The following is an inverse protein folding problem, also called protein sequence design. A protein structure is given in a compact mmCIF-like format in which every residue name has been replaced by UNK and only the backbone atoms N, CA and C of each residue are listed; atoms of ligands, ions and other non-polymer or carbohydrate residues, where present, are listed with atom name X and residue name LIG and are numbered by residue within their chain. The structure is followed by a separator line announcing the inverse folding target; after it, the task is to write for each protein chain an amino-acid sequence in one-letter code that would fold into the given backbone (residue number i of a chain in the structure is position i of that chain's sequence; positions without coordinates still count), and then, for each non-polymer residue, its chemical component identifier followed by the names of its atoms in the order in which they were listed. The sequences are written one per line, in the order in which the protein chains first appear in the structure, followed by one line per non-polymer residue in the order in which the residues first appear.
data_IF_396580825904
#
_entry.id   IF_396580825904
#
_cell.length_a   1.000
_cell.length_b   1.000
_cell.length_c   1.000
_cell.angle_alpha   90.00
_cell.angle_beta   90.00
_cell.angle_gamma   90.00
#
_symmetry.space_group_name_H-M   'P 1'
#
loop_
_entity.id
_entity.type
_entity.pdbx_description
1 polymer ?
#
# COMPACT_ATOMS: atom_id res chain seq x y z
N UNK A 1 5.86 -13.15 -44.55
CA UNK A 1 6.25 -13.74 -43.57
C UNK A 1 7.30 -13.18 -43.33
N UNK A 2 7.55 -12.74 -41.71
CA UNK A 2 8.51 -11.89 -41.03
C UNK A 2 9.08 -12.95 -40.29
N UNK A 3 10.40 -13.21 -41.17
CA UNK A 3 11.48 -14.11 -40.53
C UNK A 3 11.86 -13.77 -39.21
N UNK A 4 11.11 -15.13 -38.00
CA UNK A 4 11.65 -15.02 -37.06
C UNK A 4 13.52 -14.88 -36.83
N UNK A 5 14.48 -14.29 -37.13
CA UNK A 5 15.51 -14.01 -36.89
C UNK A 5 15.83 -14.27 -35.07
N UNK A 6 16.02 -15.50 -34.67
CA UNK A 6 16.42 -15.23 -33.42
C UNK A 6 17.70 -14.77 -33.27
N UNK A 7 18.12 -13.45 -33.36
CA UNK A 7 19.14 -12.92 -32.88
C UNK A 7 19.13 -12.88 -31.12
N UNK A 8 19.81 -14.21 -30.61
CA UNK A 8 20.14 -13.87 -28.91
C UNK A 8 20.89 -12.68 -28.60
N UNK A 9 20.50 -11.86 -28.31
CA UNK A 9 21.16 -10.68 -27.58
C UNK A 9 21.95 -11.14 -26.47
N UNK A 10 23.01 -11.16 -26.74
CA UNK A 10 23.88 -11.88 -25.78
C UNK A 10 24.35 -11.28 -25.03
N UNK A 11 23.83 -10.46 -23.69
CA UNK A 11 24.47 -9.97 -22.84
C UNK A 11 25.98 -9.85 -22.57
N UNK A 12 26.68 -8.45 -22.91
CA UNK A 12 27.51 -8.51 -22.65
C UNK A 12 27.90 -7.74 -21.33
N UNK A 13 27.84 -8.22 -19.96
CA UNK A 13 28.23 -7.22 -18.78
C UNK A 13 29.65 -7.57 -19.06
N UNK A 14 30.27 -5.90 -18.79
CA UNK A 14 32.00 -5.83 -18.31
C UNK A 14 31.74 -4.90 -17.15
N UNK A 15 32.96 -5.00 -16.54
CA UNK A 15 32.51 -4.46 -15.31
C UNK A 15 33.08 -2.84 -14.67
N UNK A 16 32.37 -2.19 -15.93
CA UNK A 16 32.47 -0.66 -15.75
C UNK A 16 31.07 -0.20 -16.29
N UNK A 17 30.24 0.55 -15.10
CA UNK A 17 29.15 1.17 -15.39
C UNK A 17 29.29 2.05 -16.98
N UNK A 18 28.42 1.22 -17.77
CA UNK A 18 27.32 1.54 -18.74
C UNK A 18 26.28 1.39 -18.92
N UNK A 19 25.37 2.83 -19.03
CA UNK A 19 23.99 3.02 -18.88
C UNK A 19 23.20 2.11 -20.11
N UNK A 20 22.29 1.84 -20.24
CA UNK A 20 21.74 1.25 -21.30
C UNK A 20 21.02 2.28 -22.16
N UNK A 21 21.52 2.84 -23.08
CA UNK A 21 20.91 4.25 -23.75
C UNK A 21 20.32 3.22 -24.62
N UNK A 22 18.62 3.02 -24.31
CA UNK A 22 17.55 2.71 -25.22
C UNK A 22 17.72 3.40 -26.11
N UNK A 23 18.50 4.64 -26.30
CA UNK A 23 18.45 5.14 -27.78
C UNK A 23 19.01 4.36 -28.93
N UNK A 24 19.31 3.28 -28.62
CA UNK A 24 19.96 1.97 -29.68
C UNK A 24 18.52 1.08 -30.33
N UNK A 25 17.54 1.08 -29.14
CA UNK A 25 16.41 0.27 -29.51
C UNK A 25 15.76 0.46 -30.90
N UNK A 26 15.46 -0.61 -31.82
CA UNK A 26 14.48 -0.20 -32.95
C UNK A 26 13.31 0.80 -33.22
N UNK A 27 12.76 1.31 -31.77
CA UNK A 27 11.92 2.06 -30.95
C UNK A 27 13.01 3.34 -31.38
N UNK A 28 13.72 3.79 -30.86
CA UNK A 28 14.36 5.08 -30.96
C UNK A 28 14.71 5.04 -32.19
N UNK A 29 15.32 4.01 -32.59
CA UNK A 29 15.92 4.42 -34.39
C UNK A 29 14.75 5.07 -34.98
N UNK A 30 13.87 4.07 -35.06
CA UNK A 30 12.25 4.57 -35.81
C UNK A 30 11.98 5.91 -35.57
N UNK A 31 11.67 6.49 -34.38
CA UNK A 31 11.54 8.18 -34.26
C UNK A 31 12.69 8.93 -34.56
N UNK A 32 13.85 8.71 -34.98
CA UNK A 32 14.63 9.10 -35.39
C UNK A 32 14.96 9.03 -36.89
N UNK A 33 13.70 8.28 -37.41
CA UNK A 33 13.88 8.56 -39.15
C UNK A 33 15.20 6.83 -39.39
N UNK A 34 15.74 5.77 -38.48
CA UNK A 34 16.53 4.92 -38.67
C UNK A 34 16.13 3.70 -38.88
N UNK A 35 14.74 3.06 -38.99
CA UNK A 35 14.47 1.63 -39.23
C UNK A 35 13.58 1.14 -39.82
N UNK A 36 13.90 0.08 -40.36
CA UNK A 36 12.35 -0.71 -41.40
C UNK A 36 11.70 -1.70 -40.52
N UNK A 37 11.01 -1.39 -39.54
CA UNK A 37 9.83 -2.15 -38.88
C UNK A 37 8.70 -1.03 -38.19
N UNK A 38 7.38 -1.58 -38.35
CA UNK A 38 6.46 -0.81 -38.36
C UNK A 38 6.39 -0.53 -37.02
N UNK A 39 5.99 0.65 -36.61
CA UNK A 39 5.88 1.86 -35.61
C UNK A 39 5.16 0.44 -34.35
N UNK A 40 4.44 -0.06 -34.76
CA UNK A 40 3.92 -0.53 -33.30
C UNK A 40 4.50 -2.04 -32.71
N UNK A 41 5.36 -2.76 -33.80
CA UNK A 41 6.12 -3.45 -33.63
C UNK A 41 7.11 -3.14 -32.66
N UNK A 42 7.98 -1.57 -32.72
CA UNK A 42 9.06 -1.34 -31.98
C UNK A 42 8.41 -0.65 -31.16
N UNK A 43 7.24 -0.10 -31.12
CA UNK A 43 6.66 0.04 -29.37
C UNK A 43 6.57 -1.11 -28.42
N UNK A 44 5.94 -1.99 -29.22
CA UNK A 44 5.31 -3.34 -28.18
C UNK A 44 7.21 -3.93 -27.82
N UNK A 45 8.05 -4.01 -28.98
CA UNK A 45 9.52 -4.31 -28.11
C UNK A 45 10.00 -3.73 -27.17
N UNK A 46 9.85 -2.59 -27.46
CA UNK A 46 10.08 -1.27 -26.03
C UNK A 46 9.32 -0.91 -24.94
N UNK A 47 8.22 -1.61 -25.24
CA UNK A 47 7.47 -1.86 -23.62
C UNK A 47 8.06 -2.79 -23.43
N UNK A 48 8.02 -3.62 -23.46
CA UNK A 48 8.45 -5.18 -23.21
C UNK A 48 10.27 -4.84 -22.88
N UNK A 49 10.66 -4.45 -23.41
CA UNK A 49 12.08 -3.72 -22.48
C UNK A 49 12.46 -3.16 -21.11
N UNK A 50 11.31 -2.01 -21.23
CA UNK A 50 10.97 -1.12 -20.18
C UNK A 50 10.64 -1.95 -19.21
N UNK A 51 9.41 -2.91 -19.03
CA UNK A 51 8.76 -3.85 -18.08
C UNK A 51 9.96 -4.79 -18.04
N UNK A 52 10.61 -5.32 -18.89
CA UNK A 52 11.74 -6.16 -18.24
C UNK A 52 12.89 -5.33 -17.44
N UNK A 53 13.28 -4.43 -17.80
CA UNK A 53 14.01 -3.34 -16.99
C UNK A 53 13.38 -3.07 -15.62
N UNK A 54 12.36 -2.70 -15.69
CA UNK A 54 11.67 -3.05 -14.01
C UNK A 54 11.60 -4.06 -13.08
N UNK A 55 11.79 -5.42 -13.72
CA UNK A 55 11.25 -6.28 -13.21
C UNK A 55 12.39 -7.51 -12.93
N UNK A 56 13.80 -6.85 -13.72
CA UNK A 56 15.04 -8.06 -13.54
C UNK A 56 15.82 -7.66 -12.60
N UNK A 57 15.70 -8.04 -11.64
CA UNK A 57 16.62 -8.18 -10.71
C UNK A 57 18.03 -6.78 -10.50
N UNK A 58 17.59 -5.99 -11.27
CA UNK A 58 18.61 -4.57 -11.22
C UNK A 58 18.99 -4.07 -10.02
N UNK A 59 19.59 -2.93 -10.02
CA UNK A 59 19.71 -2.11 -8.15
C UNK A 59 18.51 -1.10 -8.84
N UNK A 60 17.76 -1.06 -8.15
CA UNK A 60 16.46 -0.04 -8.29
C UNK A 60 16.76 1.07 -7.97
N UNK A 61 18.14 1.86 -7.87
CA UNK A 61 18.59 3.50 -7.99
C UNK A 61 18.91 3.41 -9.63
N UNK A 62 19.31 2.25 -10.03
CA UNK A 62 19.92 2.15 -11.72
C UNK A 62 18.51 2.11 -12.77
N UNK A 63 17.57 1.08 -12.18
CA UNK A 63 16.29 1.22 -12.71
C UNK A 63 15.94 2.54 -12.84
N UNK A 64 15.37 2.94 -11.85
CA UNK A 64 15.11 4.96 -11.51
C UNK A 64 15.56 5.74 -12.29
N UNK A 65 17.44 5.61 -12.56
CA UNK A 65 18.13 6.24 -13.06
C UNK A 65 17.73 6.35 -14.70
N UNK A 66 17.83 4.90 -15.18
CA UNK A 66 17.43 4.76 -16.58
C UNK A 66 16.00 5.67 -16.97
N UNK A 67 15.06 5.62 -16.65
CA UNK A 67 13.38 5.32 -16.86
C UNK A 67 13.94 6.97 -16.79
N UNK A 68 14.83 7.71 -15.88
CA UNK A 68 14.56 9.40 -15.84
C UNK A 68 15.19 9.39 -17.33
N UNK A 69 16.01 9.14 -17.75
CA UNK A 69 16.88 8.93 -18.74
C UNK A 69 15.72 8.89 -20.01
N UNK A 70 15.31 7.88 -20.09
CA UNK A 70 14.41 7.22 -21.27
C UNK A 70 13.35 8.82 -21.51
N UNK A 71 12.72 9.17 -20.09
CA UNK A 71 11.63 9.90 -20.10
C UNK A 71 12.27 11.58 -20.76
N UNK A 72 13.25 12.11 -20.24
CA UNK A 72 14.06 13.12 -20.91
C UNK A 72 13.97 13.13 -22.33
N UNK A 73 14.54 12.18 -23.08
CA UNK A 73 14.89 12.10 -24.53
C UNK A 73 13.65 11.99 -24.87
N UNK A 74 12.70 11.52 -24.62
CA UNK A 74 11.18 11.37 -24.88
C UNK A 74 10.43 12.65 -25.11
N UNK A 75 10.64 13.46 -24.03
CA UNK A 75 10.20 14.74 -23.46
C UNK A 75 10.64 15.92 -24.34
N UNK A 76 12.35 15.66 -24.67
CA UNK A 76 12.71 16.77 -25.72
C UNK A 76 12.83 16.54 -27.29
N UNK A 77 12.50 14.91 -27.46
CA UNK A 77 12.00 14.26 -28.93
C UNK A 77 11.72 15.96 -29.90
N UNK A 78 11.79 15.98 -30.49
CA UNK A 78 11.38 17.27 -31.28
C UNK A 78 10.37 17.11 -32.67
N UNK A 79 8.59 17.05 -31.23
CA UNK A 79 7.71 16.15 -31.86
C UNK A 79 6.55 17.32 -32.46
N UNK A 80 7.34 18.72 -31.97
CA UNK A 80 6.53 19.62 -32.26
C UNK A 80 6.91 20.82 -33.70
N UNK A 81 7.81 20.01 -34.07
CA UNK A 81 7.88 20.37 -35.16
C UNK A 81 8.09 19.71 -36.96
N UNK A 82 7.14 18.34 -36.40
CA UNK A 82 6.94 16.84 -37.40
C UNK A 82 5.50 17.78 -38.91
N UNK A 83 5.83 17.37 -39.70
CA UNK A 83 5.32 17.33 -40.91
C UNK A 83 3.60 16.46 -40.98
N UNK A 84 2.78 17.04 -41.24
CA UNK A 84 1.42 16.23 -40.84
C UNK A 84 1.49 14.44 -41.59
N UNK A 85 2.54 13.81 -42.13
CA UNK A 85 2.34 12.92 -42.01
C UNK A 85 3.47 12.02 -40.94
N UNK A 86 3.87 12.73 -40.48
CA UNK A 86 5.02 12.68 -38.63
C UNK A 86 3.84 12.47 -37.48
N UNK A 87 2.90 12.48 -38.19
CA UNK A 87 1.76 12.72 -36.78
C UNK A 87 1.63 11.61 -35.87
N UNK A 88 2.11 10.11 -36.68
CA UNK A 88 1.77 8.59 -36.02
C UNK A 88 2.69 8.55 -35.60
N UNK A 89 4.51 8.99 -35.78
CA UNK A 89 5.62 9.01 -34.84
C UNK A 89 4.83 10.20 -33.62
N UNK A 90 4.75 11.07 -33.55
CA UNK A 90 3.93 11.96 -32.62
C UNK A 90 2.89 11.21 -31.34
N UNK A 91 2.20 10.49 -31.85
CA UNK A 91 1.84 9.73 -31.25
C UNK A 91 1.95 8.93 -30.42
N UNK A 92 3.10 7.90 -30.90
CA UNK A 92 3.60 7.03 -30.37
C UNK A 92 5.24 7.14 -29.51
N UNK A 93 5.96 8.59 -30.04
CA UNK A 93 6.32 9.29 -28.72
C UNK A 93 5.54 9.63 -27.48
N UNK A 94 4.91 10.18 -27.62
CA UNK A 94 3.71 10.89 -26.73
C UNK A 94 3.51 9.74 -26.11
N UNK A 95 2.95 8.30 -26.54
CA UNK A 95 2.30 6.78 -25.76
C UNK A 95 3.92 6.38 -25.29
N UNK A 96 4.85 6.45 -25.34
CA UNK A 96 5.94 5.88 -25.07
C UNK A 96 6.40 6.91 -23.29
N UNK A 97 6.02 8.51 -23.58
CA UNK A 97 6.44 8.62 -22.47
C UNK A 97 5.33 8.73 -21.61
N UNK A 98 3.90 8.34 -21.75
CA UNK A 98 2.33 8.20 -20.98
C UNK A 98 3.20 7.25 -20.25
N UNK A 99 4.06 6.03 -20.93
CA UNK A 99 4.41 4.48 -20.43
C UNK A 99 5.09 4.65 -19.27
N UNK A 100 6.37 5.14 -20.13
CA UNK A 100 7.55 5.39 -18.98
C UNK A 100 7.70 6.34 -17.66
N UNK A 101 6.56 7.45 -17.49
CA UNK A 101 6.29 7.85 -16.79
C UNK A 101 5.07 7.08 -15.44
N UNK A 102 4.24 6.54 -16.29
CA UNK A 102 3.47 5.37 -15.33
C UNK A 102 4.38 4.48 -15.01
N UNK A 103 5.55 3.40 -15.41
CA UNK A 103 6.29 3.10 -14.62
C UNK A 103 7.01 3.57 -13.82
N UNK A 104 7.61 4.50 -13.99
CA UNK A 104 8.13 5.47 -12.87
C UNK A 104 7.05 5.45 -11.64
N UNK A 105 6.26 5.31 -11.93
CA UNK A 105 4.82 5.79 -10.81
C UNK A 105 4.72 4.54 -10.14
N UNK A 106 4.72 3.42 -10.66
CA UNK A 106 4.63 2.06 -10.23
C UNK A 106 5.92 1.74 -9.19
N UNK A 107 7.05 2.32 -9.78
CA UNK A 107 8.66 1.61 -8.76
C UNK A 107 8.45 3.25 -7.44
N UNK A 108 7.74 4.36 -7.83
CA UNK A 108 8.55 5.72 -6.83
C UNK A 108 6.87 5.26 -5.86
N UNK A 109 5.33 4.60 -5.78
CA UNK A 109 4.99 4.23 -5.55
C UNK A 109 5.53 2.72 -3.95
N UNK A 110 5.52 2.79 -2.88
CA UNK A 110 5.36 1.70 -2.31
C UNK A 110 5.02 0.40 -2.80
N UNK A 111 5.51 -0.10 -2.99
CA UNK A 111 4.80 -1.52 -3.71
C UNK A 111 4.25 -2.26 -2.29
N UNK A 112 2.86 -1.68 -2.90
CA UNK A 112 1.90 -3.11 -2.16
C UNK A 112 2.01 -4.30 -2.65
N UNK A 113 2.03 -5.29 -2.48
CA UNK A 113 2.46 -6.50 -2.87
C UNK A 113 1.04 -7.46 -4.14
N UNK A 114 2.13 -7.30 -5.46
CA UNK A 114 0.64 -7.77 -6.31
C UNK A 114 -0.32 -8.30 -5.64
N UNK A 115 -1.59 -8.13 -6.79
CA UNK A 115 -2.42 -9.32 -6.50
C UNK A 115 -2.22 -9.85 -7.75
N UNK A 116 -1.78 -11.39 -7.14
CA UNK A 116 -1.66 -12.55 -7.51
C UNK A 116 -3.04 -13.17 -8.33
N UNK A 117 -3.11 -13.38 -9.35
CA UNK A 117 -4.46 -13.90 -9.59
C UNK A 117 -4.85 -15.44 -8.97
N UNK A 118 -6.05 -15.71 -8.94
CA UNK A 118 -6.63 -16.62 -8.49
C UNK A 118 -6.03 -17.99 -8.76
N UNK A 119 -5.92 -19.04 -7.89
CA UNK A 119 -5.57 -20.32 -7.68
C UNK A 119 -4.10 -20.28 -7.06
N UNK A 120 -3.50 -20.10 -5.87
CA UNK A 120 -2.76 -21.42 -5.29
C UNK A 120 -3.16 -20.73 -4.06
N UNK A 121 -3.69 -22.31 -3.34
CA UNK A 121 -4.94 -22.24 -2.37
C UNK A 121 -4.68 -21.57 -0.99
N UNK A 122 -5.81 -20.75 -1.16
CA UNK A 122 -6.20 -19.94 0.03
C UNK A 122 -5.61 -21.08 1.38
N UNK A 123 -4.69 -20.76 2.00
CA UNK A 123 -3.92 -21.09 3.53
C UNK A 123 -4.74 -19.88 4.17
N UNK A 124 -6.20 -20.16 4.53
CA UNK A 124 -7.00 -19.47 5.67
C UNK A 124 -6.38 -19.78 6.88
N UNK A 125 -5.79 -19.02 7.47
CA UNK A 125 -5.36 -18.86 8.91
C UNK A 125 -6.72 -18.98 9.57
N UNK A 126 -6.21 -20.11 10.36
CA UNK A 126 -8.07 -20.66 10.77
C UNK A 126 -8.19 -19.71 12.32
N UNK A 127 -8.84 -19.65 12.62
CA UNK A 127 -9.28 -18.79 14.25
C UNK A 127 -8.58 -19.27 15.61
N UNK A 128 -8.41 -20.75 14.87
CA UNK A 128 -7.61 -21.58 16.10
C UNK A 128 -6.09 -20.84 16.22
N UNK A 129 -5.46 -20.86 14.89
CA UNK A 129 -4.26 -20.66 14.51
C UNK A 129 -3.98 -19.48 14.76
N UNK A 130 -4.41 -18.34 14.76
CA UNK A 130 -4.78 -16.49 14.56
C UNK A 130 -4.46 -16.42 16.69
N UNK A 131 -5.51 -17.22 16.62
CA UNK A 131 -5.97 -17.02 18.38
C UNK A 131 -4.27 -17.66 19.17
N UNK A 132 -4.09 -18.52 18.57
CA UNK A 132 -2.41 -18.73 19.43
C UNK A 132 -1.30 -17.81 18.66
N UNK A 133 -1.37 -17.47 17.64
CA UNK A 133 -0.34 -16.32 17.42
C UNK A 133 -0.66 -15.07 18.29
N UNK A 134 -1.81 -14.90 18.28
CA UNK A 134 -2.17 -13.65 19.08
C UNK A 134 -2.13 -13.40 20.86
N UNK A 135 -2.19 -14.95 21.00
CA UNK A 135 -2.00 -15.30 22.62
C UNK A 135 -0.67 -15.09 23.26
N UNK A 136 -0.15 -15.66 22.09
CA UNK A 136 1.58 -15.23 21.84
C UNK A 136 2.44 -13.75 22.11
N UNK A 137 1.53 -13.20 21.06
CA UNK A 137 2.32 -11.25 21.03
C UNK A 137 1.54 -10.51 21.88
N UNK A 138 0.31 -10.94 23.28
CA UNK A 138 -0.19 -10.16 23.72
C UNK A 138 0.20 -11.07 25.22
N UNK A 139 0.99 -12.28 25.35
CA UNK A 139 1.41 -12.82 26.33
C UNK A 139 2.05 -11.46 27.59
N UNK A 140 1.42 -11.75 29.00
CA UNK A 140 1.53 -10.97 29.55
C UNK A 140 0.69 -9.40 29.82
N UNK A 141 0.12 -9.49 28.13
CA UNK A 141 -0.17 -8.19 28.48
C UNK A 141 -1.69 -8.04 29.19
N UNK A 142 -2.37 -7.05 29.99
CA UNK A 142 -3.70 -6.51 30.70
C UNK A 142 -4.51 -5.68 29.28
N UNK A 143 -5.52 -5.90 30.10
CA UNK A 143 -6.58 -4.88 29.65
C UNK A 143 -6.69 -3.83 30.48
N UNK A 144 -7.94 -2.60 29.91
CA UNK A 144 -8.08 -1.96 31.41
C UNK A 144 -9.33 -2.09 32.24
N UNK A 145 -9.55 -3.37 32.03
CA UNK A 145 -9.94 -4.06 33.00
C UNK A 145 -9.33 -4.95 34.40
N UNK A 146 -7.96 -5.07 34.00
CA UNK A 146 -6.78 -5.81 34.63
C UNK A 146 -7.50 -6.96 34.21
N UNK A 147 -7.87 -7.77 33.29
CA UNK A 147 -7.34 -9.22 32.61
C UNK A 147 -7.00 -8.86 32.00
N UNK A 148 -6.64 -10.27 30.90
CA UNK A 148 -5.74 -10.60 30.40
C UNK A 148 -5.99 -10.24 28.79
N UNK A 149 -5.47 -9.26 28.23
CA UNK A 149 -5.76 -8.81 26.83
C UNK A 149 -6.24 -9.67 26.03
N UNK A 150 -5.88 -10.70 25.69
CA UNK A 150 -6.38 -12.04 25.07
C UNK A 150 -7.56 -12.15 25.08
N UNK A 151 -7.90 -12.32 26.36
CA UNK A 151 -9.60 -12.53 25.99
C UNK A 151 -10.11 -11.38 25.61
N UNK A 152 -9.78 -9.84 25.98
CA UNK A 152 -10.68 -8.99 25.40
C UNK A 152 -10.62 -9.12 24.16
N UNK A 153 -9.85 -9.47 23.42
CA UNK A 153 -9.07 -9.75 21.66
C UNK A 153 -10.30 -10.78 21.24
N UNK A 154 -11.01 -11.98 21.96
CA UNK A 154 -11.35 -13.12 22.33
C UNK A 154 -12.75 -13.04 22.22
N UNK A 155 -13.31 -11.76 22.76
CA UNK A 155 -14.75 -11.30 23.34
C UNK A 155 -15.09 -10.01 22.23
N UNK A 156 -14.22 -9.69 21.48
CA UNK A 156 -14.44 -8.85 20.05
C UNK A 156 -14.80 -9.80 18.82
N UNK A 157 -13.82 -10.94 18.94
CA UNK A 157 -14.35 -12.19 17.88
C UNK A 157 -15.45 -12.77 18.38
N UNK A 158 -15.70 -13.06 19.15
CA UNK A 158 -16.90 -13.48 19.92
C UNK A 158 -18.34 -13.10 19.71
N UNK A 159 -18.14 -11.16 19.67
CA UNK A 159 -18.79 -10.52 19.32
C UNK A 159 -19.35 -10.77 17.26
N UNK A 160 -17.99 -11.05 16.76
CA UNK A 160 -18.48 -10.90 15.27
C UNK A 160 -19.17 -12.29 15.01
N UNK A 161 -18.56 -13.44 15.38
CA UNK A 161 -19.39 -14.20 15.13
C UNK A 161 -20.44 -15.00 15.57
N UNK A 162 -21.02 -14.20 16.90
CA UNK A 162 -22.71 -13.98 17.21
C UNK A 162 -23.17 -13.16 16.17
N UNK A 163 -22.59 -12.67 15.32
CA UNK A 163 -23.65 -11.37 14.33
C UNK A 163 -23.73 -12.38 13.10
N UNK A 164 -22.69 -13.61 13.23
CA UNK A 164 -22.63 -13.99 11.70
C UNK A 164 -21.76 -14.05 10.79
N UNK A 165 -20.93 -13.17 11.06
CA UNK A 165 -19.55 -12.61 10.64
C UNK A 165 -18.85 -13.80 9.88
N UNK A 166 -17.96 -13.65 8.99
CA UNK A 166 -17.33 -14.87 8.16
C UNK A 166 -15.94 -14.46 9.28
N UNK A 167 -15.50 -16.13 9.30
CA UNK A 167 -14.04 -15.98 9.99
C UNK A 167 -12.81 -15.40 9.79
N UNK A 168 -12.98 -14.99 8.75
CA UNK A 168 -12.10 -14.20 8.36
C UNK A 168 -12.35 -12.49 8.59
N UNK A 169 -13.10 -12.44 9.01
CA UNK A 169 -13.24 -10.72 10.48
C UNK A 169 -12.75 -11.27 11.66
N UNK A 170 -12.89 -12.64 12.04
CA UNK A 170 -13.03 -12.97 13.24
C UNK A 170 -11.06 -13.09 13.55
N UNK A 171 -10.60 -13.48 12.42
CA UNK A 171 -9.34 -13.77 12.18
C UNK A 171 -8.32 -12.13 12.39
N UNK A 172 -9.14 -11.84 11.62
CA UNK A 172 -8.37 -9.98 11.60
C UNK A 172 -8.82 -9.26 12.97
N UNK A 173 -9.98 -9.47 13.21
CA UNK A 173 -9.98 -8.93 14.72
C UNK A 173 -9.49 -9.72 16.01
N UNK A 174 -9.18 -10.22 15.59
CA UNK A 174 -8.17 -11.32 16.88
C UNK A 174 -6.72 -10.97 16.81
N UNK A 175 -6.35 -10.84 15.53
CA UNK A 175 -4.79 -10.06 15.26
C UNK A 175 -5.00 -8.37 14.84
N UNK A 176 -5.66 -7.76 15.06
CA UNK A 176 -5.49 -6.82 15.04
C UNK A 176 -4.88 -5.16 15.52
N UNK A 177 -4.49 -5.33 16.82
CA UNK A 177 -3.62 -5.12 17.79
C UNK A 177 -2.00 -5.55 17.51
N UNK A 178 -1.85 -6.49 17.24
CA UNK A 178 -0.63 -7.69 17.13
C UNK A 178 0.57 -6.14 16.55
N UNK A 179 0.52 -5.55 15.71
CA UNK A 179 1.63 -4.62 15.37
C UNK A 179 1.32 -3.20 15.89
N UNK A 180 1.80 -3.16 17.13
CA UNK A 180 1.52 -2.03 18.22
C UNK A 180 3.43 -1.95 18.93
N UNK A 181 3.49 -0.51 19.54
CA UNK A 181 4.62 -0.15 20.37
C UNK A 181 4.24 -0.70 21.25
N UNK A 182 2.95 -1.77 22.23
CA UNK A 182 2.78 -2.23 23.35
C UNK A 182 3.78 -3.92 22.69
N UNK A 183 3.31 -3.88 21.76
CA UNK A 183 3.74 -5.77 21.04
C UNK A 183 5.39 -5.87 20.85
N UNK A 184 6.06 -4.76 20.31
CA UNK A 184 6.72 -4.63 19.82
C UNK A 184 7.15 -5.43 18.34
N UNK A 185 6.10 -6.23 17.95
CA UNK A 185 6.19 -7.33 16.57
C UNK A 185 6.06 -5.82 15.47
N UNK A 186 7.03 -6.20 14.64
CA UNK A 186 6.88 -5.75 13.07
C UNK A 186 5.96 -7.15 11.88
N UNK A 187 6.08 -6.25 11.01
CA UNK A 187 5.15 -7.16 9.89
C UNK A 187 5.61 -8.31 9.67
N UNK A 188 6.83 -8.62 9.27
CA UNK A 188 8.10 -9.05 9.25
C UNK A 188 7.43 -10.50 9.86
N UNK A 189 7.76 -10.10 11.28
CA UNK A 189 7.61 -10.86 12.51
C UNK A 189 6.08 -11.44 12.54
N UNK A 190 5.16 -11.02 11.99
CA UNK A 190 3.77 -11.53 12.11
C UNK A 190 3.56 -12.41 10.90
N UNK A 191 4.25 -11.96 9.65
CA UNK A 191 4.55 -13.07 8.59
C UNK A 191 5.28 -14.49 9.07
N UNK A 192 6.35 -14.18 9.67
CA UNK A 192 7.17 -15.17 10.56
C UNK A 192 6.28 -16.28 11.29
N UNK A 193 5.48 -15.19 12.36
CA UNK A 193 4.43 -16.66 12.98
C UNK A 193 3.44 -17.27 12.33
N UNK A 194 3.48 -16.92 11.13
CA UNK A 194 2.37 -17.65 10.31
C UNK A 194 1.14 -16.81 9.74
N UNK A 195 1.00 -15.62 9.75
CA UNK A 195 0.04 -14.85 9.58
C UNK A 195 0.36 -14.36 7.60
N UNK A 196 -0.64 -14.01 6.90
CA UNK A 196 -0.63 -14.20 5.63
C UNK A 196 -0.46 -12.75 5.40
N UNK A 197 0.54 -12.34 4.42
CA UNK A 197 0.99 -11.34 3.92
C UNK A 197 -0.49 -9.83 4.02
N UNK A 198 -1.77 -10.47 3.10
CA UNK A 198 -2.44 -9.69 2.63
C UNK A 198 -3.45 -9.39 4.12
N UNK A 199 -3.17 -10.77 5.14
CA UNK A 199 -4.13 -10.20 6.08
C UNK A 199 -3.06 -9.21 7.03
N UNK A 200 -1.89 -9.30 6.97
CA UNK A 200 -0.55 -8.07 7.65
C UNK A 200 -0.97 -6.52 7.32
N UNK A 201 -1.06 -6.58 5.92
CA UNK A 201 -1.36 -5.92 5.74
C UNK A 201 -2.89 -5.16 5.76
N UNK A 202 -3.73 -5.84 6.22
CA UNK A 202 -5.02 -5.71 6.50
C UNK A 202 -4.79 -4.82 8.05
N UNK A 203 -4.10 -5.53 8.67
CA UNK A 203 -3.34 -4.85 10.62
C UNK A 203 -2.92 -3.92 9.96
N UNK A 204 -1.91 -3.26 9.12
CA UNK A 204 -1.45 -2.10 9.25
C UNK A 204 -2.72 -0.83 8.84
N UNK A 205 -3.24 -1.53 8.07
CA UNK A 205 -4.03 -0.57 7.58
C UNK A 205 -4.97 -0.30 8.78
N UNK A 206 -5.30 -1.15 9.63
CA UNK A 206 -6.26 -0.65 10.28
C UNK A 206 -5.57 -0.05 11.92
N UNK A 207 -4.21 -0.29 11.72
CA UNK A 207 -3.42 0.35 12.86
C UNK A 207 -3.53 1.82 12.93
N UNK A 208 -3.99 2.30 13.64
CA UNK A 208 -3.97 3.73 13.94
C UNK A 208 -2.90 4.36 14.95
N UNK A 209 -1.75 4.87 14.05
CA UNK A 209 -0.44 5.10 14.71
C UNK A 209 -0.92 6.75 15.66
N UNK A 210 -0.91 6.63 17.19
CA UNK A 210 -1.05 8.14 17.50
C UNK A 210 0.12 8.76 17.41
N UNK A 211 0.21 9.84 16.83
CA UNK A 211 1.41 10.55 17.18
C UNK A 211 1.07 11.58 18.60
N UNK A 212 1.75 10.90 19.48
CA UNK A 212 1.35 11.37 21.05
C UNK A 212 2.15 12.08 21.49
N UNK A 213 3.73 12.56 20.92
CA UNK A 213 4.54 13.13 21.42
C UNK A 213 3.97 14.37 20.26
N UNK A 214 4.33 15.86 21.32
CA UNK A 214 4.43 17.29 20.13
C UNK A 214 3.12 17.54 19.83
N UNK A 215 2.74 18.61 19.74
CA UNK A 215 2.20 19.50 18.68
C UNK A 215 2.15 19.37 17.68
N UNK A 216 2.00 18.54 16.95
CA UNK A 216 2.18 17.97 15.39
C UNK A 216 1.91 19.22 14.17
N UNK A 217 2.73 19.23 12.94
CA UNK A 217 3.17 20.30 12.48
C UNK A 217 1.47 20.95 12.14
N UNK A 218 0.43 19.73 11.75
CA UNK A 218 -0.78 20.50 11.57
C UNK A 218 -1.54 21.46 12.54
N UNK A 219 -1.35 21.41 13.93
CA UNK A 219 -1.18 21.49 15.18
C UNK A 219 -0.75 23.17 15.28
N UNK A 220 0.80 23.11 15.10
CA UNK A 220 1.49 24.55 15.36
C UNK A 220 0.23 24.87 13.77
N UNK A 221 0.26 25.05 12.39
CA UNK A 221 -0.01 25.33 11.52
C UNK A 221 -1.59 26.29 11.44
N UNK A 222 -2.02 25.49 12.65
CA UNK A 222 -3.25 25.83 13.15
C UNK A 222 -3.36 27.15 14.32
N UNK A 223 -2.47 26.90 14.95
CA UNK A 223 -2.03 28.04 15.90
C UNK A 223 -1.29 28.92 15.39
N UNK A 224 -0.84 28.99 14.58
CA UNK A 224 -0.30 30.11 13.32
C UNK A 224 -1.15 30.77 12.75
N UNK A 225 -2.16 30.20 12.65
CA UNK A 225 -3.26 30.74 11.94
C UNK A 225 -4.12 31.23 12.94
N UNK A 226 -3.49 31.39 14.35
CA UNK A 226 -4.82 31.82 15.51
C UNK A 226 -5.90 31.01 16.25
N UNK A 227 -5.56 29.96 15.94
CA UNK A 227 -6.53 28.80 16.79
C UNK A 227 -6.33 28.82 17.76
N UNK A 228 -7.20 28.41 19.10
CA UNK A 228 -6.57 28.45 20.39
C UNK A 228 -5.99 27.06 20.66
N UNK A 229 -4.89 26.44 21.32
CA UNK A 229 -4.21 25.84 21.97
C UNK A 229 -5.04 24.50 22.20
N UNK A 230 -6.03 24.88 22.69
CA UNK A 230 -7.04 23.70 22.96
C UNK A 230 -8.03 23.47 22.13
N UNK A 231 -8.27 23.65 20.95
CA UNK A 231 -8.75 23.61 20.18
C UNK A 231 -7.94 22.99 18.85
N UNK A 232 -6.71 22.88 18.37
CA UNK A 232 -5.91 23.00 18.01
C UNK A 232 -5.62 21.51 18.29
N UNK A 233 -5.70 20.82 19.65
CA UNK A 233 -4.95 19.38 19.86
C UNK A 233 -6.34 18.15 20.43
N UNK A 234 -7.23 18.97 20.79
CA UNK A 234 -8.10 17.80 20.81
C UNK A 234 -9.07 17.32 19.48
N UNK A 235 -9.84 18.13 18.67
CA UNK A 235 -10.53 18.79 18.05
C UNK A 235 -9.40 17.98 16.58
N UNK A 236 -8.62 18.35 16.32
CA UNK A 236 -7.38 18.04 15.30
C UNK A 236 -7.20 16.45 15.35
N UNK A 237 -6.98 15.96 16.79
CA UNK A 237 -6.79 14.54 16.87
C UNK A 237 -8.44 13.39 16.76
N UNK A 238 -9.19 13.84 17.11
CA UNK A 238 -10.63 13.33 16.43
C UNK A 238 -11.14 13.78 14.70
N UNK A 239 -10.44 14.60 14.50
CA UNK A 239 -10.40 15.28 12.57
C UNK A 239 -9.20 13.80 11.98
N UNK A 240 -8.20 13.92 12.96
CA UNK A 240 -7.37 12.65 12.10
C UNK A 240 -8.19 11.63 12.07
N UNK A 241 -8.73 11.09 13.59
CA UNK A 241 -9.46 9.85 13.28
C UNK A 241 -10.81 9.93 12.36
N UNK A 242 -11.52 11.02 12.42
CA UNK A 242 -12.60 10.85 10.71
C UNK A 242 -11.47 10.28 9.36
N UNK A 243 -10.53 11.18 9.42
CA UNK A 243 -9.53 10.86 7.86
C UNK A 243 -9.11 9.63 8.00
N UNK A 244 -9.03 8.93 8.99
CA UNK A 244 -8.71 7.22 9.00
C UNK A 244 -9.89 6.68 8.98
N UNK A 245 -10.97 6.84 9.69
CA UNK A 245 -12.12 6.28 9.00
C UNK A 245 -12.45 6.43 7.73
N UNK A 246 -12.19 7.27 7.33
CA UNK A 246 -12.33 7.47 5.73
C UNK A 246 -11.49 6.50 4.90
N UNK A 247 -10.76 6.13 5.27
CA UNK A 247 -9.52 5.36 4.57
C UNK A 247 -9.97 3.74 4.89
N UNK A 248 -10.85 3.22 5.68
CA UNK A 248 -11.31 2.08 6.03
C UNK A 248 -12.25 1.69 4.89
N UNK A 249 -13.18 2.87 5.41
CA UNK A 249 -14.63 2.88 4.42
C UNK A 249 -14.62 1.80 3.23
N UNK A 250 -13.42 1.75 2.05
CA UNK A 250 -13.83 0.78 0.95
C UNK A 250 -13.16 -0.73 1.78
N UNK A 251 -12.62 -1.05 2.67
CA UNK A 251 -13.01 -2.45 2.72
C UNK A 251 -13.41 -2.28 4.08
N UNK A 252 -14.51 -3.63 3.78
CA UNK A 252 -16.03 -3.51 5.26
C UNK A 252 -15.33 -5.12 6.26
N UNK A 253 -14.39 -5.46 5.53
CA UNK A 253 -13.82 -6.11 6.51
C UNK A 253 -12.89 -5.74 7.89
N UNK A 254 -12.47 -4.58 7.53
CA UNK A 254 -11.59 -3.97 8.55
C UNK A 254 -12.20 -2.54 9.09
N UNK A 255 -13.77 -2.41 8.29
CA UNK A 255 -14.24 -1.47 9.01
C UNK A 255 -15.35 -2.38 9.99
N UNK A 256 -15.74 -3.83 9.95
CA UNK A 256 -16.46 -4.50 10.84
C UNK A 256 -15.46 -4.82 11.87
N UNK A 257 -14.55 -5.50 11.65
CA UNK A 257 -13.38 -5.73 12.93
C UNK A 257 -13.42 -3.98 14.14
N UNK A 258 -12.91 -3.09 13.47
CA UNK A 258 -12.62 -2.12 13.99
C UNK A 258 -13.79 -1.62 14.50
N UNK A 259 -14.92 -1.85 14.38
CA UNK A 259 -16.43 -1.59 15.00
C UNK A 259 -16.76 -2.19 16.09
N UNK A 260 -16.52 -3.92 15.94
CA UNK A 260 -16.36 -4.78 16.53
C UNK A 260 -15.54 -4.31 18.15
N UNK A 261 -14.46 -4.02 18.09
CA UNK A 261 -13.22 -3.58 19.12
C UNK A 261 -14.61 -2.23 20.18
N UNK A 262 -15.23 -1.25 19.26
CA UNK A 262 -15.97 -0.24 20.07
C UNK A 262 -16.85 -0.68 20.45
N UNK A 263 -17.74 -1.53 20.04
CA UNK A 263 -19.14 -2.33 20.65
C UNK A 263 -18.74 -3.21 21.73
N UNK A 264 -17.25 -3.73 21.43
CA UNK A 264 -17.18 -4.55 22.91
C UNK A 264 -16.77 -3.85 24.06
N UNK A 265 -16.40 -2.16 23.85
CA UNK A 265 -15.55 -1.37 24.63
C UNK A 265 -16.97 -0.60 25.10
N UNK A 266 -17.84 -0.57 24.82
CA UNK A 266 -19.21 -0.53 25.76
C UNK A 266 -19.77 -0.91 26.75
N UNK A 267 -19.25 -2.23 26.85
CA UNK A 267 -19.88 -2.65 28.21
C UNK A 267 -19.07 -2.49 29.25
N UNK A 268 -19.98 -2.33 30.63
CA UNK A 268 -19.72 -1.63 31.87
C UNK A 268 -18.10 -1.88 32.15
N UNK A 269 -17.75 -2.94 32.08
CA UNK A 269 -16.66 -3.68 33.00
C UNK A 269 -15.62 -2.91 32.16
N UNK A 270 -15.87 -2.58 30.57
CA UNK A 270 -14.60 -1.19 30.36
C UNK A 270 -14.88 0.21 30.24
N UNK A 271 -16.13 0.42 30.70
CA UNK A 271 -16.52 2.23 30.67
C UNK A 271 -16.28 2.24 31.97
N UNK A 272 -16.05 1.68 33.34
CA UNK A 272 -15.45 2.22 34.60
C UNK A 272 -15.05 3.87 34.50
N UNK A 273 -15.60 4.52 34.86
CA UNK A 273 -14.84 5.94 35.67
C UNK A 273 -15.00 7.64 35.11
N UNK A 274 -15.53 7.37 33.80
CA UNK A 274 -15.25 8.62 32.79
C UNK A 274 -16.63 8.60 31.37
N UNK A 275 -17.72 9.46 31.82
CA UNK A 275 -18.87 9.77 31.21
C UNK A 275 -17.81 10.00 29.26
N UNK A 276 -17.05 10.87 29.85
CA UNK A 276 -16.04 10.90 28.36
C UNK A 276 -16.01 10.19 27.35
N UNK A 277 -15.41 8.91 27.81
CA UNK A 277 -14.98 7.61 27.11
C UNK A 277 -16.16 7.16 26.14
N UNK A 278 -17.08 6.93 27.33
CA UNK A 278 -18.77 6.59 26.24
C UNK A 278 -19.15 7.80 25.55
N UNK A 279 -19.11 8.52 25.85
CA UNK A 279 -19.38 10.13 24.51
C UNK A 279 -18.62 9.33 23.49
N UNK A 280 -17.16 9.10 23.47
CA UNK A 280 -16.20 9.59 22.71
C UNK A 280 -16.32 8.40 21.75
N UNK A 281 -16.76 6.98 22.48
CA UNK A 281 -16.82 5.70 22.07
C UNK A 281 -18.22 5.83 20.74
N UNK A 282 -19.54 6.31 21.35
CA UNK A 282 -20.35 6.67 21.12
C UNK A 282 -20.40 7.23 19.30
N UNK A 283 -19.55 8.43 19.51
CA UNK A 283 -19.49 9.18 18.37
C UNK A 283 -18.38 8.25 16.97
N UNK A 284 -17.90 7.56 17.45
CA UNK A 284 -16.55 6.71 16.66
C UNK A 284 -17.57 5.68 15.93
N UNK A 285 -18.29 5.01 16.91
CA UNK A 285 -19.47 4.13 16.26
C UNK A 285 -20.41 4.59 15.10
N UNK A 286 -20.77 5.80 15.97
CA UNK A 286 -21.46 6.67 14.70
C UNK A 286 -20.93 6.87 13.06
N UNK A 287 -19.46 7.06 13.29
CA UNK A 287 -18.72 7.16 11.81
C UNK A 287 -18.16 5.98 11.01
N UNK A 288 -17.87 4.69 12.37
CA UNK A 288 -18.05 3.67 11.02
C UNK A 288 -19.52 2.94 10.43
N UNK A 289 -20.47 3.68 10.65
CA UNK A 289 -22.04 3.36 10.13
C UNK A 289 -22.21 4.34 9.07
N UNK A 290 -21.43 5.25 8.54
CA UNK A 290 -21.82 6.05 8.17
C UNK A 290 -21.05 6.80 7.18
#
# INVERSE_FOLDING_TARGET
MCARRKQSVIFKIDRTMNYFLLAETDFFRLINEAGDCNMETAYTAFATQVIELCNGGMDMNLTVIALAYIEIELQHHPVRNLSEEKREIAAYVSKALSFVRKMQKFLATPQVPPLISANNGLIMLSYQDAYKIAESVHQGQQDKAGGPYIDFLQNVADYLKNKGESEDVQVLAILQDSITSATKKTPDDMIKMGVPADMVDLIQKMTYHKNQAWIDEYSCHLMEKGVPAEDATYDAREKDFVRFVETLKDNPTAAKAKSAILNVLMDDKYIHRQERRELKTKFRLKKYKA
#
